data_IF_691770550208
#
_entry.id   IF_691770550208
#
_cell.length_a   1.000
_cell.length_b   1.000
_cell.length_c   1.000
_cell.angle_alpha   90.00
_cell.angle_beta   90.00
_cell.angle_gamma   90.00
#
_symmetry.space_group_name_H-M   'P 1'
#
loop_
_entity.id
_entity.type
_entity.pdbx_description
1 polymer ?
#
# COMPACT_ATOMS: atom_id res chain seq x y z
N UNK A 1 -5.26 7.52 16.28
CA UNK A 1 -5.06 6.31 15.09
C UNK A 1 -3.80 6.32 14.86
N UNK A 2 -3.20 4.79 15.34
CA UNK A 2 -2.00 4.99 15.19
C UNK A 2 -1.95 4.05 13.74
N UNK A 3 -0.91 4.59 12.45
CA UNK A 3 -0.48 4.10 11.57
C UNK A 3 1.03 3.50 11.33
N UNK A 4 0.92 2.24 11.04
CA UNK A 4 2.59 1.40 11.13
C UNK A 4 2.63 1.20 9.68
N UNK A 5 3.58 1.30 9.11
CA UNK A 5 4.78 0.30 8.03
C UNK A 5 4.67 -1.15 8.28
N UNK A 6 4.30 -1.91 7.22
CA UNK A 6 4.47 -3.50 7.53
C UNK A 6 5.54 -3.38 5.54
N UNK A 7 6.73 -4.17 6.12
CA UNK A 7 7.49 -4.72 5.51
C UNK A 7 7.39 -6.33 4.30
N UNK A 8 6.41 -6.64 4.82
CA UNK A 8 5.40 -8.32 4.36
C UNK A 8 5.10 -7.71 2.89
N UNK A 9 4.82 -8.32 1.74
CA UNK A 9 3.91 -7.90 0.27
C UNK A 9 2.84 -8.90 0.04
N UNK A 10 2.05 -8.57 -0.18
CA UNK A 10 0.40 -8.81 -0.26
C UNK A 10 0.76 -9.47 -1.52
N UNK A 11 0.20 -9.85 -1.92
CA UNK A 11 -0.33 -10.50 -3.71
C UNK A 11 -1.90 -10.15 -4.07
N UNK A 12 -2.15 -9.87 -5.44
CA UNK A 12 -3.22 -9.79 -5.70
C UNK A 12 -3.74 -11.09 -6.60
N UNK A 13 -4.64 -11.73 -5.78
CA UNK A 13 -4.58 -13.30 -6.66
C UNK A 13 -6.20 -13.33 -7.66
N UNK A 14 -6.37 -13.75 -8.94
CA UNK A 14 -7.30 -13.75 -9.34
C UNK A 14 -7.94 -15.39 -9.05
N UNK A 15 -9.05 -15.32 -8.52
CA UNK A 15 -10.20 -16.55 -8.53
C UNK A 15 -10.74 -17.04 -9.90
N UNK A 16 -9.85 -18.23 -10.81
CA UNK A 16 -10.21 -18.70 -11.78
C UNK A 16 -11.84 -18.88 -12.30
N UNK A 17 -12.24 -19.80 -11.07
CA UNK A 17 -13.54 -20.20 -11.06
C UNK A 17 -14.87 -19.50 -10.95
N UNK A 18 -14.62 -18.03 -10.25
CA UNK A 18 -15.46 -16.86 -9.95
C UNK A 18 -14.95 -15.83 -11.07
N UNK A 19 -13.86 -15.43 -11.34
CA UNK A 19 -13.21 -14.47 -12.17
C UNK A 19 -13.55 -13.02 -11.08
N UNK A 20 -13.37 -13.39 -9.82
CA UNK A 20 -13.17 -12.41 -9.06
C UNK A 20 -11.74 -12.45 -7.93
N UNK A 21 -11.01 -10.70 -8.06
CA UNK A 21 -9.67 -10.87 -7.68
C UNK A 21 -9.64 -10.19 -6.27
N UNK A 22 -8.94 -10.82 -5.48
CA UNK A 22 -8.32 -10.15 -3.69
C UNK A 22 -7.30 -9.90 -3.64
N UNK A 23 -7.22 -8.71 -2.49
CA UNK A 23 -5.70 -9.18 -2.02
C UNK A 23 -5.51 -10.14 -0.84
N UNK A 24 -4.16 -10.68 -0.87
CA UNK A 24 -3.90 -11.53 0.24
C UNK A 24 -2.84 -11.34 0.65
N UNK A 25 -2.91 -11.13 2.12
CA UNK A 25 -1.49 -10.53 3.18
C UNK A 25 -1.02 -11.42 4.06
N UNK A 26 0.40 -12.10 4.16
CA UNK A 26 0.91 -12.54 5.21
C UNK A 26 0.42 -12.62 6.68
N UNK A 27 -0.24 -13.47 7.45
CA UNK A 27 -0.55 -12.98 8.85
C UNK A 27 0.69 -12.27 9.77
N UNK A 28 1.77 -12.93 9.50
CA UNK A 28 2.86 -12.33 10.29
C UNK A 28 2.91 -10.74 10.37
N UNK A 29 2.74 -10.46 8.85
CA UNK A 29 2.98 -9.12 8.98
C UNK A 29 2.28 -8.25 9.59
N UNK A 30 1.32 -8.59 9.93
CA UNK A 30 0.21 -7.77 10.98
C UNK A 30 0.43 -8.11 12.41
N UNK A 31 0.72 -9.56 13.00
CA UNK A 31 1.37 -9.90 13.59
C UNK A 31 2.47 -9.06 14.74
N UNK A 32 3.53 -8.84 13.69
CA UNK A 32 4.41 -7.61 14.12
C UNK A 32 4.05 -6.47 14.66
N UNK A 33 3.23 -5.84 13.63
CA UNK A 33 2.72 -4.44 13.84
C UNK A 33 1.94 -4.45 15.05
N UNK A 34 1.21 -5.14 15.25
CA UNK A 34 0.07 -5.14 16.37
C UNK A 34 0.96 -5.60 17.74
N UNK A 35 2.02 -6.15 17.63
CA UNK A 35 3.14 -5.98 19.07
C UNK A 35 3.23 -4.57 19.21
N UNK A 36 3.77 -4.14 18.60
CA UNK A 36 4.53 -2.80 18.73
C UNK A 36 3.28 -1.51 19.04
N UNK A 37 2.40 -1.89 18.18
CA UNK A 37 0.82 -0.77 18.32
C UNK A 37 0.86 -0.75 19.81
N UNK A 38 0.65 -2.25 20.13
CA UNK A 38 0.12 -2.67 21.54
C UNK A 38 1.04 -2.11 22.68
N UNK A 39 1.74 -2.15 22.57
CA UNK A 39 3.42 -1.71 23.48
C UNK A 39 3.30 -0.13 23.68
N UNK A 40 3.26 0.58 22.29
CA UNK A 40 3.18 2.15 22.26
C UNK A 40 1.89 2.24 23.06
N UNK A 41 0.63 1.51 22.86
CA UNK A 41 -0.99 2.22 23.66
C UNK A 41 -0.60 1.77 25.08
N UNK A 42 -0.06 0.53 25.23
CA UNK A 42 0.12 0.36 27.02
C UNK A 42 0.95 1.30 27.54
N UNK A 43 2.29 1.99 26.87
CA UNK A 43 3.22 3.18 27.65
C UNK A 43 2.38 4.53 27.40
N UNK A 44 1.42 4.93 26.48
CA UNK A 44 0.48 5.65 26.34
C UNK A 44 -0.22 5.60 27.98
N UNK A 45 -1.02 4.53 27.72
CA UNK A 45 -2.05 4.60 29.20
C UNK A 45 -1.72 4.63 30.10
N UNK A 46 -0.19 3.85 30.53
CA UNK A 46 0.44 4.22 31.63
C UNK A 46 0.79 5.64 31.71
N UNK A 47 1.26 6.31 31.15
CA UNK A 47 1.46 7.73 31.25
C UNK A 47 0.47 8.94 31.65
N UNK A 48 -0.61 8.15 31.06
CA UNK A 48 -1.93 8.98 31.07
C UNK A 48 -2.84 8.20 32.26
N UNK A 49 -3.07 8.42 33.53
CA UNK A 49 -3.95 7.53 34.49
C UNK A 49 -5.19 8.36 34.37
N UNK A 50 -6.21 7.57 34.08
CA UNK A 50 -7.57 7.84 33.56
C UNK A 50 -7.95 7.98 32.13
N UNK A 51 -7.19 8.02 31.44
CA UNK A 51 -7.31 8.28 29.80
C UNK A 51 -7.82 6.28 29.67
N UNK A 52 -8.95 5.98 29.04
CA UNK A 52 -9.00 5.21 28.90
C UNK A 52 -8.67 5.32 26.97
N UNK A 53 -7.51 4.83 26.35
CA UNK A 53 -7.58 5.04 24.62
C UNK A 53 -8.09 3.52 24.74
N UNK A 54 -9.41 3.97 23.81
CA UNK A 54 -10.10 3.00 23.31
C UNK A 54 -9.57 2.58 21.62
N UNK A 55 -9.21 1.13 22.36
CA UNK A 55 -8.16 0.23 21.02
C UNK A 55 -9.52 -0.04 20.70
N UNK A 56 -10.56 0.53 19.68
CA UNK A 56 -11.37 -0.03 19.10
C UNK A 56 -11.04 -1.06 18.21
N UNK A 57 -10.85 -1.95 18.54
CA UNK A 57 -10.11 -3.37 18.45
C UNK A 57 -11.17 -4.15 18.67
N UNK A 58 -11.93 -4.76 17.61
CA UNK A 58 -12.72 -5.87 17.29
C UNK A 58 -12.58 -6.69 18.66
N UNK A 59 -13.27 -7.46 19.06
CA UNK A 59 -13.03 -8.72 19.87
C UNK A 59 -11.25 -9.42 20.08
N UNK A 60 -11.35 -9.67 18.72
CA UNK A 60 -10.14 -10.30 17.75
C UNK A 60 -8.62 -9.09 17.78
N UNK A 61 -9.20 -7.85 17.90
CA UNK A 61 -8.52 -6.93 17.89
C UNK A 61 -7.69 -6.96 16.40
N UNK A 62 -7.16 -6.03 16.09
CA UNK A 62 -7.44 -5.29 14.50
C UNK A 62 -8.02 -6.18 13.51
N UNK A 63 -9.04 -5.16 12.67
CA UNK A 63 -9.57 -5.24 11.20
C UNK A 63 -8.82 -5.82 10.81
N UNK A 64 -7.92 -7.37 10.37
CA UNK A 64 -6.57 -7.51 9.63
C UNK A 64 -7.30 -6.79 8.32
N UNK A 65 -5.71 -5.97 7.83
CA UNK A 65 -5.33 -5.90 6.40
C UNK A 65 -6.47 -4.83 5.93
N UNK A 66 -6.82 -3.36 7.42
CA UNK A 66 -6.83 -2.45 6.38
C UNK A 66 -5.78 -1.06 5.99
N UNK A 67 -5.93 -0.59 5.10
CA UNK A 67 -5.23 0.19 4.49
C UNK A 67 -5.48 1.27 3.34
N UNK A 68 -5.40 2.46 4.11
CA UNK A 68 -5.91 3.85 3.39
C UNK A 68 -4.71 4.33 2.37
N UNK A 69 -3.75 3.80 2.56
CA UNK A 69 -2.50 3.69 1.49
C UNK A 69 -1.77 2.63 0.55
N UNK A 70 -3.35 2.22 0.04
CA UNK A 70 -2.25 0.62 -1.13
C UNK A 70 -1.75 1.49 -2.31
N UNK A 71 -0.64 1.25 -1.51
CA UNK A 71 0.54 0.97 -3.09
C UNK A 71 1.05 -0.74 -3.44
N UNK A 72 1.40 -0.52 -5.03
CA UNK A 72 2.16 -1.90 -5.65
C UNK A 72 1.02 -2.57 -6.42
N UNK A 73 1.51 -3.76 -7.04
CA UNK A 73 0.49 -4.49 -7.46
C UNK A 73 1.22 -4.46 -9.38
N UNK A 74 1.42 -2.99 -10.00
CA UNK A 74 2.03 -3.03 -11.03
C UNK A 74 2.99 -2.67 -10.69
N UNK A 75 4.15 -2.09 -9.97
CA UNK A 75 5.64 -1.53 -9.62
C UNK A 75 6.33 -1.69 -10.46
N UNK A 76 6.78 -0.13 -10.51
CA UNK A 76 7.97 -0.01 -11.41
C UNK A 76 9.26 -1.07 -11.38
N UNK A 77 10.02 -1.27 -12.04
CA UNK A 77 11.30 -2.22 -12.17
C UNK A 77 10.34 -3.58 -12.20
N UNK A 78 9.52 -3.74 -12.30
CA UNK A 78 8.78 -5.45 -11.99
C UNK A 78 7.70 -6.15 -13.56
N UNK A 79 6.88 -5.26 -13.14
CA UNK A 79 5.56 -5.24 -14.25
C UNK A 79 5.74 -3.65 -14.79
N UNK A 80 5.91 -2.76 -14.79
CA UNK A 80 6.11 -1.78 -15.75
C UNK A 80 7.63 -1.14 -15.47
N UNK A 81 7.45 -0.72 -16.48
CA UNK A 81 8.93 0.13 -16.46
C UNK A 81 9.29 1.58 -15.65
N UNK A 82 9.56 2.00 -15.61
CA UNK A 82 10.16 3.44 -14.92
C UNK A 82 8.87 4.99 -15.38
N UNK A 83 8.39 4.40 -15.96
CA UNK A 83 7.31 5.61 -17.04
C UNK A 83 6.35 4.57 -16.78
N UNK A 84 5.58 3.65 -16.38
CA UNK A 84 4.47 2.92 -16.04
C UNK A 84 4.21 2.37 -17.14
N UNK A 85 5.14 2.02 -18.57
CA UNK A 85 4.93 1.31 -19.77
C UNK A 85 4.33 -0.32 -18.91
N UNK A 86 3.85 -1.06 -19.06
CA UNK A 86 3.37 -2.23 -19.11
C UNK A 86 4.13 -3.07 -20.11
N UNK A 87 5.27 -4.10 -18.98
CA UNK A 87 6.23 -5.14 -19.77
C UNK A 87 5.36 -5.87 -20.90
N UNK A 88 5.71 -5.76 -22.30
CA UNK A 88 5.30 -6.39 -23.02
C UNK A 88 3.82 -6.35 -23.49
N UNK A 89 3.12 -5.73 -23.09
CA UNK A 89 1.70 -4.81 -23.44
C UNK A 89 2.17 -3.43 -24.14
N UNK A 90 2.20 -3.02 -25.64
CA UNK A 90 2.02 -2.03 -26.25
C UNK A 90 0.51 -1.00 -26.00
N UNK A 91 0.58 0.28 -25.45
CA UNK A 91 -0.21 1.31 -25.32
C UNK A 91 -1.08 0.99 -23.82
N UNK A 92 -0.58 -0.01 -22.96
CA UNK A 92 -1.04 -0.17 -21.29
C UNK A 92 -0.33 0.63 -20.88
N UNK A 93 -0.49 1.47 -19.85
CA UNK A 93 0.15 2.38 -18.80
C UNK A 93 -0.28 1.78 -17.36
N UNK A 94 0.42 2.17 -16.59
CA UNK A 94 -0.29 2.32 -14.76
C UNK A 94 0.64 4.03 -14.77
N UNK A 95 -0.38 4.82 -14.22
CA UNK A 95 0.16 5.53 -13.72
C UNK A 95 -0.21 6.42 -12.88
N UNK A 96 -0.65 5.44 -11.07
CA UNK A 96 -1.07 5.72 -10.63
C UNK A 96 -0.23 4.73 -8.96
N UNK A 97 -1.32 4.92 -7.72
CA UNK A 97 -0.06 3.97 -6.37
C UNK A 97 0.30 2.66 -7.00
N UNK A 98 -0.29 2.29 -7.96
CA UNK A 98 0.19 0.83 -8.13
C UNK A 98 1.60 0.58 -8.62
N UNK A 99 2.24 1.65 -9.61
CA UNK A 99 3.46 1.53 -9.80
C UNK A 99 4.67 2.20 -8.86
N UNK A 100 4.19 1.99 -7.62
CA UNK A 100 5.02 2.22 -6.58
C UNK A 100 5.47 0.86 -6.21
N UNK A 101 6.92 0.60 -5.86
CA UNK A 101 7.62 -0.06 -5.45
C UNK A 101 7.49 -0.30 -4.06
N UNK A 102 6.84 -0.84 -2.90
CA UNK A 102 6.80 -0.96 -1.78
C UNK A 102 6.02 0.00 -0.97
N UNK A 103 5.91 0.93 0.18
CA UNK A 103 5.20 1.97 1.13
C UNK A 103 5.91 3.18 1.23
N UNK A 104 5.09 3.90 1.91
CA UNK A 104 5.18 5.64 1.92
C UNK A 104 5.59 6.24 3.17
N UNK A 105 6.48 5.14 3.63
CA UNK A 105 7.18 5.37 4.89
C UNK A 105 6.48 6.02 6.35
N UNK A 106 4.81 5.51 6.75
CA UNK A 106 4.33 6.08 7.75
C UNK A 106 3.32 7.71 6.95
N UNK A 107 3.59 8.02 6.06
CA UNK A 107 3.16 9.44 5.50
C UNK A 107 2.22 9.18 4.44
N UNK A 108 1.30 10.41 4.30
CA UNK A 108 0.35 10.40 3.04
C UNK A 108 1.09 10.06 1.59
N UNK A 109 1.02 9.10 0.52
CA UNK A 109 1.83 9.18 -0.52
C UNK A 109 1.12 10.16 -1.62
N UNK A 110 0.00 10.31 -1.52
CA UNK A 110 -0.68 11.23 -2.53
C UNK A 110 0.07 12.56 -3.45
N UNK A 111 1.14 13.10 -2.56
CA UNK A 111 2.05 14.29 -3.41
C UNK A 111 3.09 12.67 -4.29
N UNK A 112 3.85 11.98 -3.53
CA UNK A 112 4.60 10.91 -4.05
C UNK A 112 4.16 10.76 -5.37
N UNK A 113 2.79 9.65 -5.52
CA UNK A 113 1.95 9.57 -5.92
C UNK A 113 1.74 10.60 -7.42
N UNK A 114 1.09 11.61 -7.26
CA UNK A 114 1.41 13.05 -8.40
C UNK A 114 2.58 13.19 -9.19
N UNK A 115 3.45 13.31 -8.31
CA UNK A 115 4.64 13.48 -9.13
C UNK A 115 5.51 12.42 -9.93
N UNK A 116 4.90 10.91 -9.46
CA UNK A 116 5.65 10.08 -10.53
C UNK A 116 4.58 9.83 -11.57
N UNK A 117 3.43 9.77 -11.07
CA UNK A 117 2.42 10.35 -12.69
C UNK A 117 2.77 11.34 -13.33
N UNK A 118 2.65 12.29 -12.99
CA UNK A 118 3.37 13.46 -13.42
C UNK A 118 4.04 13.41 -14.39
N UNK A 119 5.15 12.73 -13.81
CA UNK A 119 6.73 12.78 -14.94
C UNK A 119 6.64 11.51 -15.54
N UNK A 120 5.68 10.23 -15.29
CA UNK A 120 5.47 9.36 -16.31
C UNK A 120 4.51 9.67 -17.59
N UNK A 121 3.51 10.49 -17.56
CA UNK A 121 2.63 11.02 -18.68
C UNK A 121 2.99 12.13 -19.19
N UNK A 122 3.99 13.31 -18.80
CA UNK A 122 5.10 14.09 -19.82
C UNK A 122 6.26 13.00 -20.58
N UNK A 123 6.91 11.83 -20.43
CA UNK A 123 7.23 10.64 -20.93
C UNK A 123 6.60 9.85 -21.93
N UNK A 124 5.48 9.59 -21.38
CA UNK A 124 4.45 8.90 -22.80
C UNK A 124 3.69 9.47 -23.43
N UNK A 125 3.16 11.35 -23.05
CA UNK A 125 2.95 11.82 -24.11
C UNK A 125 4.36 12.04 -25.13
N UNK A 126 5.20 12.52 -24.65
CA UNK A 126 6.37 12.91 -25.45
C UNK A 126 6.88 11.77 -26.71
N UNK A 127 6.91 10.17 -26.14
CA UNK A 127 7.15 9.43 -26.27
C UNK A 127 6.29 8.49 -27.42
N UNK A 128 5.56 8.44 -27.28
CA UNK A 128 4.61 7.67 -27.44
C UNK A 128 3.05 7.72 -27.99
N UNK A 129 2.94 9.37 -27.61
CA UNK A 129 1.15 9.74 -28.30
C UNK A 129 2.18 10.85 -29.52
N UNK A 130 2.92 11.39 -29.73
CA UNK A 130 3.60 12.70 -30.46
C UNK A 130 3.71 12.22 -32.25
N UNK A 131 3.00 10.78 -32.21
CA UNK A 131 3.35 10.39 -33.81
C UNK A 131 1.99 10.80 -34.42
#
# INVERSE_FOLDING_TARGET
>A
LGVAMNKTLGQIVLDKDTGKHYATYPQSGFDEIKAVMMETINKLTAANPGIKLNTAVSADGFVSGFTYHPLGGASMGKVCDTYGRVNGYKGLYVVDAALMPGYAGGVNPSLTIAAISERALEDIVAHDLSS
#
